data_IF_536998632695
#
_entry.id   IF_536998632695
#
_cell.length_a   1.000
_cell.length_b   1.000
_cell.length_c   1.000
_cell.angle_alpha   90.00
_cell.angle_beta   90.00
_cell.angle_gamma   90.00
#
_symmetry.space_group_name_H-M   'P 1'
#
loop_
_entity.id
_entity.type
_entity.pdbx_description
1 polymer ?
#
# COMPACT_ATOMS: atom_id res chain seq x y z
N UNK A 1 -18.05 15.16 -10.85
CA UNK A 1 -17.29 14.58 -10.01
C UNK A 1 -15.52 15.80 -10.44
N UNK A 2 -14.54 16.44 -8.89
CA UNK A 2 -13.39 16.62 -9.22
C UNK A 2 -12.57 15.34 -9.41
N UNK A 3 -11.76 15.43 -11.23
CA UNK A 3 -10.65 14.39 -10.48
C UNK A 3 -9.88 13.76 -9.80
N UNK A 4 -9.35 13.30 -8.87
CA UNK A 4 -8.21 13.06 -7.68
C UNK A 4 -7.16 13.28 -8.58
N UNK A 5 -5.84 14.29 -7.39
CA UNK A 5 -5.18 14.75 -8.07
C UNK A 5 -3.96 14.41 -6.84
N UNK A 6 -2.99 14.40 -7.37
CA UNK A 6 -1.43 14.04 -6.18
C UNK A 6 -0.96 15.87 -6.50
N UNK A 7 -1.35 16.50 -5.33
CA UNK A 7 -0.68 18.27 -5.99
C UNK A 7 0.28 18.41 -4.70
N UNK A 8 0.89 17.35 -3.83
CA UNK A 8 1.75 17.82 -2.26
C UNK A 8 2.32 16.42 -2.27
N UNK A 9 3.27 16.14 -1.97
CA UNK A 9 4.11 14.93 -1.78
C UNK A 9 5.40 15.01 -0.35
N UNK A 10 5.71 14.76 -0.10
CA UNK A 10 7.08 14.70 1.06
C UNK A 10 7.11 13.13 2.13
N UNK A 11 8.87 13.28 1.98
CA UNK A 11 9.44 12.39 2.81
C UNK A 11 9.01 12.28 4.12
N UNK A 12 8.77 11.46 4.89
CA UNK A 12 8.39 11.96 6.75
C UNK A 12 9.38 11.29 7.34
N UNK A 13 9.46 9.81 7.11
CA UNK A 13 10.66 9.06 7.66
C UNK A 13 10.83 7.83 6.98
N UNK A 14 11.57 6.77 7.38
CA UNK A 14 12.52 5.37 6.99
C UNK A 14 11.97 4.76 8.45
N UNK A 15 11.50 3.81 8.36
CA UNK A 15 11.04 2.75 9.90
C UNK A 15 11.98 1.39 9.59
N UNK A 16 12.69 1.49 10.57
CA UNK A 16 13.48 -0.24 10.52
C UNK A 16 12.77 -1.09 11.55
N UNK A 17 13.13 -2.45 11.47
CA UNK A 17 12.74 -3.72 12.50
C UNK A 17 12.75 -3.24 14.03
N UNK A 18 11.58 -2.86 14.83
CA UNK A 18 11.13 -2.45 15.97
C UNK A 18 11.43 -1.26 16.31
N UNK A 19 11.69 -0.51 15.19
CA UNK A 19 11.23 0.70 15.22
C UNK A 19 9.61 0.88 15.30
N UNK A 20 9.51 2.62 15.75
CA UNK A 20 7.98 2.91 15.84
C UNK A 20 7.61 3.58 14.35
N UNK A 21 6.06 3.35 13.86
CA UNK A 21 5.65 4.00 12.73
C UNK A 21 5.03 5.57 13.40
N UNK A 22 5.05 6.04 12.08
CA UNK A 22 4.46 7.18 11.85
C UNK A 22 3.13 7.31 12.81
N UNK A 23 2.72 8.09 13.42
CA UNK A 23 1.18 8.36 13.35
C UNK A 23 0.07 7.90 12.51
N UNK A 24 -0.96 7.21 12.87
CA UNK A 24 -1.98 6.71 11.49
C UNK A 24 -2.21 7.63 11.18
N UNK A 25 -2.59 7.68 9.60
CA UNK A 25 -3.62 7.97 9.02
C UNK A 25 -4.71 7.04 8.51
N UNK A 26 -5.45 7.84 8.30
CA UNK A 26 -6.73 6.79 8.03
C UNK A 26 -7.25 5.70 6.71
N UNK A 27 -5.92 6.21 5.73
CA UNK A 27 -4.65 5.54 4.49
C UNK A 27 -3.64 5.90 4.48
N UNK A 28 -3.16 4.39 4.30
CA UNK A 28 -2.13 4.12 3.76
C UNK A 28 -1.76 2.94 2.49
N UNK A 29 -1.28 3.36 1.44
CA UNK A 29 -1.55 2.55 0.61
C UNK A 29 0.31 2.47 0.45
N UNK A 30 0.77 1.22 0.24
CA UNK A 30 1.66 0.08 0.18
C UNK A 30 2.24 0.00 -1.43
N UNK A 31 3.19 0.10 -1.57
CA UNK A 31 4.17 -0.38 -2.56
C UNK A 31 5.31 -1.48 -2.36
N UNK A 32 4.90 -2.75 -2.99
CA UNK A 32 5.64 -3.48 -2.88
C UNK A 32 6.27 -4.21 -4.47
N UNK A 33 6.97 -4.51 -4.80
CA UNK A 33 8.05 -5.18 -5.70
C UNK A 33 9.27 -5.48 -5.72
N UNK A 34 10.06 -6.36 -6.60
CA UNK A 34 11.23 -6.70 -6.52
C UNK A 34 12.57 -5.56 -6.71
N UNK A 35 13.62 -5.62 -6.32
CA UNK A 35 14.45 -4.52 -6.76
C UNK A 35 14.62 -4.69 -8.05
N UNK A 36 14.74 -2.98 -8.24
CA UNK A 36 14.41 -2.59 -9.78
C UNK A 36 13.51 -2.87 -10.59
N UNK A 37 12.37 -2.91 -9.93
CA UNK A 37 11.03 -3.56 -10.70
C UNK A 37 10.42 -2.09 -11.21
N UNK A 38 11.07 -0.52 -10.56
CA UNK A 38 10.51 0.42 -10.67
C UNK A 38 9.89 1.13 -9.95
N UNK A 39 9.96 0.64 -8.68
CA UNK A 39 9.01 1.01 -7.18
C UNK A 39 9.15 2.83 -7.18
N UNK A 40 10.30 3.27 -6.95
CA UNK A 40 10.63 4.58 -6.68
C UNK A 40 10.41 5.20 -7.94
N UNK A 41 10.49 4.99 -8.91
CA UNK A 41 10.38 5.01 -10.05
C UNK A 41 9.17 5.66 -10.54
N UNK A 42 7.95 4.79 -9.76
CA UNK A 42 6.58 4.88 -9.83
C UNK A 42 5.97 5.84 -8.65
N UNK A 43 6.68 5.61 -7.27
CA UNK A 43 6.28 7.11 -6.43
C UNK A 43 6.79 8.43 -7.53
N UNK A 44 7.98 8.55 -7.98
CA UNK A 44 8.83 9.90 -8.43
C UNK A 44 7.40 10.71 -9.01
N UNK A 45 7.23 9.31 -10.55
CA UNK A 45 5.96 9.84 -11.70
C UNK A 45 4.80 9.83 -10.81
N UNK A 46 3.86 9.36 -10.31
CA UNK A 46 3.07 9.94 -9.36
C UNK A 46 2.76 11.13 -8.84
N UNK A 47 4.01 11.57 -8.10
CA UNK A 47 3.86 12.96 -7.67
C UNK A 47 4.72 13.93 -7.94
N UNK A 48 5.09 13.84 -9.52
CA UNK A 48 5.26 14.99 -10.33
C UNK A 48 6.96 15.36 -9.25
N UNK A 49 7.69 14.30 -8.43
CA UNK A 49 8.36 14.80 -8.12
C UNK A 49 9.86 13.54 -8.37
N UNK A 50 10.66 13.76 -9.27
CA UNK A 50 11.86 13.21 -9.67
C UNK A 50 12.82 12.57 -8.55
N UNK A 51 13.25 13.73 -7.23
CA UNK A 51 13.75 13.22 -6.72
C UNK A 51 13.28 12.98 -4.79
N UNK A 52 12.18 12.62 -5.04
CA UNK A 52 11.22 12.25 -3.56
C UNK A 52 11.86 11.25 -2.97
N UNK A 53 11.40 10.12 -3.66
CA UNK A 53 12.12 8.63 -3.66
C UNK A 53 13.29 8.48 -4.11
N UNK A 54 13.87 7.94 -3.68
CA UNK A 54 16.40 7.38 -3.70
C UNK A 54 15.62 6.44 -4.96
N UNK A 55 15.85 7.26 -6.63
CA UNK A 55 16.56 5.62 -7.28
C UNK A 55 17.65 5.36 -7.13
N UNK A 56 17.66 4.05 -6.63
CA UNK A 56 19.40 3.32 -6.23
C UNK A 56 19.16 2.36 -7.70
N UNK A 57 20.71 2.51 -8.11
CA UNK A 57 20.95 1.50 -9.35
C UNK A 57 21.85 0.37 -8.64
N UNK A 58 22.50 0.80 -7.19
CA UNK A 58 22.78 -0.49 -6.39
C UNK A 58 21.77 -1.29 -5.80
N UNK A 59 21.76 -2.31 -5.78
CA UNK A 59 20.50 -3.18 -5.01
C UNK A 59 20.60 -3.53 -3.72
N UNK A 60 19.97 -3.82 -3.27
CA UNK A 60 19.98 -4.20 -1.75
C UNK A 60 20.25 -3.05 -0.24
N UNK A 61 20.39 -1.40 -1.21
CA UNK A 61 19.83 -0.49 -0.16
C UNK A 61 19.03 -0.30 0.63
N UNK A 62 17.66 -0.76 0.63
CA UNK A 62 16.68 0.05 1.17
C UNK A 62 15.99 -1.38 2.18
N UNK A 63 16.80 -1.27 3.27
CA UNK A 63 16.53 -2.15 4.66
C UNK A 63 15.10 -1.57 5.10
N UNK A 64 14.78 -0.69 5.03
CA UNK A 64 13.87 0.40 5.41
C UNK A 64 12.44 0.66 4.73
N UNK A 65 11.56 0.28 5.50
CA UNK A 65 10.34 1.09 5.19
C UNK A 65 10.32 2.50 5.33
N UNK A 66 9.70 3.15 3.84
CA UNK A 66 9.66 4.22 3.77
C UNK A 66 8.05 5.04 3.38
N UNK A 67 7.92 6.11 4.42
CA UNK A 67 6.97 6.48 4.63
C UNK A 67 6.90 8.60 3.66
N UNK A 68 5.95 8.36 2.68
CA UNK A 68 5.89 9.64 1.91
C UNK A 68 4.45 9.77 2.07
N UNK A 69 4.49 11.11 2.69
CA UNK A 69 2.69 11.89 2.83
C UNK A 69 2.45 12.81 1.73
N UNK A 70 1.28 11.89 1.27
CA UNK A 70 0.65 12.68 -0.42
C UNK A 70 -0.35 13.58 0.49
N UNK A 71 -0.85 15.17 -0.28
CA UNK A 71 -1.55 15.90 0.35
C UNK A 71 -1.94 15.99 1.28
N UNK A 72 -1.34 15.95 2.43
CA UNK A 72 -1.36 16.05 4.01
C UNK A 72 -2.34 15.37 4.23
N UNK A 73 -3.02 14.24 3.67
CA UNK A 73 -4.07 13.18 4.15
C UNK A 73 -3.88 11.83 4.17
N UNK A 74 -3.17 11.15 3.35
CA UNK A 74 -2.58 9.64 3.19
C UNK A 74 -1.22 9.16 2.96
N UNK A 75 -0.62 8.38 3.92
CA UNK A 75 0.89 7.83 3.52
C UNK A 75 0.74 6.87 2.19
N UNK A 76 1.63 6.80 1.35
CA UNK A 76 2.51 6.31 0.57
C UNK A 76 3.48 5.33 1.10
N UNK A 77 3.49 4.32 0.98
CA UNK A 77 4.49 3.39 1.64
C UNK A 77 5.83 2.40 1.05
N UNK A 78 6.94 3.03 0.80
CA UNK A 78 7.87 2.32 0.01
C UNK A 78 8.40 1.01 0.76
N UNK A 79 7.64 -0.56 0.74
CA UNK A 79 8.50 -1.51 1.04
C UNK A 79 9.49 -2.07 0.52
N UNK A 80 10.54 -2.28 1.41
CA UNK A 80 11.59 -2.77 1.13
C UNK A 80 11.75 -3.98 -0.13
N UNK A 81 12.29 -3.81 -1.40
CA UNK A 81 12.42 -4.50 -2.44
C UNK A 81 12.91 -5.92 -2.28
N UNK A 82 12.28 -7.08 -2.80
CA UNK A 82 12.74 -8.51 -2.75
C UNK A 82 14.16 -9.05 -3.64
N UNK A 83 14.21 -10.08 -3.70
CA UNK A 83 14.75 -10.94 -4.86
C UNK A 83 15.71 -10.31 -4.92
N UNK A 84 16.48 -10.34 -4.58
CA UNK A 84 17.91 -10.08 -4.44
C UNK A 84 18.97 -11.19 -4.21
N UNK A 85 19.43 -11.80 -5.28
CA UNK A 85 20.56 -13.20 -5.44
C UNK A 85 21.61 -13.21 -3.85
N UNK A 86 22.07 -11.96 -3.31
CA UNK A 86 22.98 -11.85 -2.35
C UNK A 86 22.74 -11.92 -1.36
N UNK A 87 21.68 -11.64 -1.06
CA UNK A 87 20.97 -11.49 0.98
C UNK A 87 21.61 -12.79 0.91
N UNK A 88 22.00 -12.68 1.98
CA UNK A 88 22.11 -14.02 3.42
C UNK A 88 21.16 -14.38 4.01
N UNK A 89 21.02 -15.46 4.82
CA UNK A 89 19.72 -15.76 5.12
C UNK A 89 19.16 -15.21 6.15
N UNK A 90 20.18 -14.83 6.94
CA UNK A 90 19.10 -13.75 8.20
C UNK A 90 19.15 -12.55 7.85
N UNK A 91 19.51 -11.67 6.63
CA UNK A 91 18.76 -10.56 6.21
C UNK A 91 17.71 -11.06 5.27
N UNK A 92 17.66 -12.44 4.73
CA UNK A 92 16.00 -12.69 3.95
C UNK A 92 14.96 -12.83 5.29
N UNK A 93 15.32 -12.99 6.60
CA UNK A 93 14.28 -13.25 7.79
C UNK A 93 13.94 -12.30 8.16
N UNK A 94 15.04 -11.44 8.75
CA UNK A 94 15.17 -9.86 8.86
C UNK A 94 13.79 -8.97 8.13
N UNK A 95 14.36 -9.06 6.64
CA UNK A 95 13.40 -8.64 5.40
C UNK A 95 11.59 -9.00 5.66
N UNK A 96 11.83 -10.75 5.58
CA UNK A 96 10.14 -10.88 5.85
C UNK A 96 9.90 -10.90 7.00
N UNK A 97 10.52 -10.37 8.50
CA UNK A 97 9.79 -10.36 9.38
C UNK A 97 9.45 -8.44 9.76
N UNK A 98 10.00 -7.76 8.87
CA UNK A 98 9.39 -6.32 8.25
C UNK A 98 8.39 -6.17 7.78
N UNK A 99 8.28 -6.94 6.42
CA UNK A 99 7.09 -7.28 5.70
C UNK A 99 6.36 -7.68 6.80
N UNK A 100 6.39 -8.76 7.32
CA UNK A 100 5.25 -9.41 7.76
C UNK A 100 4.34 -8.73 8.88
N UNK A 101 5.54 -7.98 10.08
CA UNK A 101 4.57 -7.20 10.81
C UNK A 101 4.23 -6.03 10.36
N UNK A 102 4.72 -5.21 8.80
CA UNK A 102 3.93 -3.95 9.09
C UNK A 102 2.30 -4.64 7.98
N UNK A 103 2.52 -5.57 7.07
CA UNK A 103 1.20 -6.43 6.73
C UNK A 103 0.60 -6.66 7.91
N UNK A 104 0.43 -7.32 8.92
CA UNK A 104 -0.28 -7.70 10.11
C UNK A 104 -0.79 -6.53 10.65
N UNK A 105 -0.01 -5.75 10.60
CA UNK A 105 -0.38 -4.40 11.92
C UNK A 105 -1.57 -3.74 11.39
N UNK A 106 -2.40 -4.29 10.63
CA UNK A 106 -3.63 -3.58 9.84
C UNK A 106 -3.70 -2.31 9.33
N UNK A 107 -2.43 -1.60 9.20
CA UNK A 107 -1.98 -0.11 8.29
C UNK A 107 -2.50 0.16 7.19
N UNK A 108 -1.76 -1.04 6.57
CA UNK A 108 -1.98 -0.88 4.84
C UNK A 108 -3.43 -1.22 4.72
N UNK A 109 -4.03 0.31 3.96
CA UNK A 109 -5.12 -0.65 3.49
C UNK A 109 -5.40 -0.90 1.87
N UNK A 110 -4.40 -0.87 1.25
CA UNK A 110 -4.32 -1.20 -0.11
C UNK A 110 -2.71 -1.61 -0.14
N UNK A 111 -1.92 -2.63 -0.91
CA UNK A 111 -1.28 -3.21 -1.76
C UNK A 111 -0.86 -2.79 -3.01
N UNK A 112 -0.20 -1.77 -4.20
CA UNK A 112 0.40 -2.24 -5.05
C UNK A 112 1.22 -3.17 -5.33
N UNK A 113 1.23 -4.31 -5.78
CA UNK A 113 2.24 -5.23 -6.17
C UNK A 113 2.69 -5.43 -7.54
N UNK A 114 4.18 -4.70 -7.88
CA UNK A 114 4.45 -4.09 -8.75
C UNK A 114 5.63 -5.52 -9.42
N UNK A 115 5.11 -5.77 -10.89
CA UNK A 115 5.54 -6.39 -11.55
C UNK A 115 6.44 -5.93 -12.79
N UNK A 116 7.44 -6.70 -13.30
CA UNK A 116 7.73 -6.41 -14.59
C UNK A 116 7.16 -7.09 -15.79
N UNK A 117 6.71 -5.98 -16.65
CA UNK A 117 5.65 -6.73 -17.95
C UNK A 117 6.35 -7.14 -18.52
N UNK A 118 7.83 -7.55 -18.78
CA UNK A 118 8.66 -8.30 -19.50
C UNK A 118 8.56 -9.46 -19.35
N UNK A 119 8.39 -10.04 -18.18
CA UNK A 119 9.06 -11.31 -17.30
C UNK A 119 7.34 -11.76 -16.84
N UNK A 120 7.79 -13.13 -16.82
CA UNK A 120 6.99 -13.74 -15.30
C UNK A 120 7.29 -13.41 -14.15
N UNK A 121 6.06 -13.62 -13.88
CA UNK A 121 6.44 -13.40 -12.11
C UNK A 121 7.29 -14.23 -11.76
N UNK A 122 8.43 -14.32 -10.45
CA UNK A 122 9.42 -14.90 -10.26
C UNK A 122 8.36 -15.75 -8.88
N UNK A 123 9.25 -16.70 -8.31
CA UNK A 123 8.88 -17.12 -7.21
C UNK A 123 8.85 -16.47 -5.99
N UNK A 124 9.80 -15.08 -6.13
CA UNK A 124 9.11 -14.60 -4.94
C UNK A 124 8.07 -13.24 -4.88
N UNK A 125 7.87 -13.12 -6.35
CA UNK A 125 6.42 -12.41 -6.43
C UNK A 125 5.56 -13.07 -6.68
N UNK A 126 5.32 -14.41 -6.75
CA UNK A 126 4.46 -14.91 -6.24
C UNK A 126 4.27 -15.35 -4.74
N UNK A 127 5.65 -15.86 -3.68
CA UNK A 127 5.46 -15.73 -2.12
C UNK A 127 5.27 -14.53 -2.03
N UNK A 128 5.30 -13.04 -2.29
CA UNK A 128 4.73 -11.81 -1.82
C UNK A 128 3.49 -11.75 -2.30
N UNK A 129 2.85 -12.17 -3.34
CA UNK A 129 1.20 -12.43 -3.40
C UNK A 129 0.71 -13.12 -2.71
N UNK A 130 1.28 -14.04 -1.92
CA UNK A 130 0.97 -15.35 -0.96
C UNK A 130 0.35 -14.81 0.31
N UNK A 131 1.84 -13.93 0.85
CA UNK A 131 1.62 -13.13 2.08
C UNK A 131 0.49 -11.66 1.85
N UNK A 132 0.47 -11.05 0.58
CA UNK A 132 -0.80 -10.16 0.73
C UNK A 132 -2.14 -10.82 0.84
N UNK A 133 -2.16 -11.84 0.22
CA UNK A 133 -3.26 -12.51 0.44
C UNK A 133 -3.92 -13.52 1.99
N UNK A 134 -2.49 -13.48 2.95
CA UNK A 134 -2.78 -14.00 4.12
C UNK A 134 -2.89 -13.04 4.88
N UNK A 135 -2.52 -11.88 4.65
CA UNK A 135 -2.76 -10.51 5.42
C UNK A 135 -4.26 -9.69 5.04
N UNK A 136 -5.28 -10.41 4.30
CA UNK A 136 -6.44 -9.49 4.05
C UNK A 136 -6.22 -8.40 3.20
N UNK A 137 -4.98 -8.36 3.14
CA UNK A 137 -4.82 -7.02 2.12
C UNK A 137 -5.50 -6.85 1.10
N UNK A 138 -6.27 -5.64 0.74
CA UNK A 138 -7.09 -5.53 -1.07
C UNK A 138 -5.36 -5.38 -1.47
N UNK A 139 -5.31 -5.53 -3.03
CA UNK A 139 -4.16 -5.32 -3.53
C UNK A 139 -4.90 -5.14 -5.20
N UNK A 140 -3.51 -4.69 -5.91
CA UNK A 140 -3.79 -3.82 -7.30
C UNK A 140 -2.35 -4.87 -8.27
N UNK A 141 -2.93 -4.97 -9.02
CA UNK A 141 -1.52 -5.74 -9.42
C UNK A 141 -1.29 -4.61 -10.47
N UNK A 142 0.54 -4.05 -10.69
CA UNK A 142 0.63 -2.92 -11.36
C UNK A 142 2.35 -3.66 -12.07
N UNK A 143 1.60 -3.42 -13.49
CA UNK A 143 2.50 -4.16 -14.68
C UNK A 143 3.55 -2.90 -15.14
N UNK A 144 4.77 -2.69 -14.80
CA UNK A 144 5.64 -2.00 -14.86
C UNK A 144 7.03 -1.68 -15.89
N UNK A 145 7.03 -0.90 -16.70
CA UNK A 145 8.19 -0.52 -17.83
C UNK A 145 7.34 -0.84 -18.75
N UNK A 146 5.96 -0.92 -18.61
CA UNK A 146 5.29 -0.72 -19.83
C UNK A 146 5.51 -0.33 -21.19
N UNK A 147 6.44 0.68 -21.32
CA UNK A 147 7.55 1.09 -22.67
C UNK A 147 8.38 0.42 -23.32
N UNK A 148 8.45 -0.72 -22.65
CA UNK A 148 9.32 -1.92 -22.91
C UNK A 148 8.04 -3.13 -24.10
N UNK A 149 6.37 -2.82 -23.76
CA UNK A 149 5.49 -3.35 -24.69
C UNK A 149 5.44 -2.93 -25.66
N UNK A 150 4.47 -3.29 -27.05
CA UNK A 150 3.63 -2.72 -28.00
C UNK A 150 2.40 -2.11 -27.20
N UNK A 151 1.96 -1.20 -27.93
CA UNK A 151 0.56 -0.81 -27.39
C UNK A 151 -0.54 -1.72 -27.65
N UNK A 152 -0.67 -2.72 -28.51
CA UNK A 152 -1.19 -3.54 -28.41
C UNK A 152 -1.12 -4.77 -27.36
N UNK A 153 -0.33 -5.41 -27.12
CA UNK A 153 0.27 -6.23 -26.00
C UNK A 153 0.71 -5.66 -24.54
N UNK A 154 0.89 -4.46 -24.53
CA UNK A 154 0.15 -4.00 -23.31
C UNK A 154 -0.58 -4.93 -22.03
N UNK A 155 -2.10 -4.41 -22.18
CA UNK A 155 -2.57 -5.02 -21.68
C UNK A 155 -2.81 -6.26 -21.51
N UNK A 156 -2.73 -7.27 -22.26
CA UNK A 156 -2.51 -8.48 -22.40
C UNK A 156 -1.27 -9.03 -21.92
N UNK A 157 -0.36 -8.59 -21.77
CA UNK A 157 0.74 -9.11 -20.83
C UNK A 157 0.95 -8.78 -19.66
N UNK A 158 0.56 -7.29 -19.31
CA UNK A 158 -0.09 -6.96 -18.36
C UNK A 158 -1.50 -8.21 -17.08
N UNK A 159 -2.18 -8.56 -17.89
CA UNK A 159 -3.36 -9.33 -17.64
C UNK A 159 -2.65 -10.94 -17.48
N UNK A 160 -1.68 -10.98 -18.40
CA UNK A 160 -0.97 -12.12 -18.19
C UNK A 160 -0.57 -12.07 -16.97
N UNK A 161 0.84 -11.38 -16.78
CA UNK A 161 1.16 -11.15 -15.67
C UNK A 161 0.50 -11.48 -14.00
N UNK A 162 -0.54 -10.78 -14.23
CA UNK A 162 -1.95 -10.97 -13.03
C UNK A 162 -2.37 -12.23 -12.63
N UNK A 163 -2.41 -12.79 -14.49
CA UNK A 163 -3.32 -14.44 -14.11
C UNK A 163 -1.93 -15.61 -13.34
N UNK A 164 -0.74 -15.15 -13.87
CA UNK A 164 0.02 -16.06 -13.78
C UNK A 164 0.79 -15.96 -12.08
N UNK A 165 0.45 -14.76 -11.41
CA UNK A 165 0.57 -14.99 -9.92
C UNK A 165 -0.46 -15.33 -9.24
N UNK A 166 -1.67 -15.72 -9.79
CA UNK A 166 -3.27 -16.34 -9.32
C UNK A 166 -3.91 -15.00 -8.93
N UNK A 167 -3.50 -14.15 -9.49
CA UNK A 167 -4.65 -12.90 -9.38
C UNK A 167 -5.70 -12.61 -9.81
N UNK A 168 -6.44 -11.93 -10.07
CA UNK A 168 -7.69 -11.73 -11.06
C UNK A 168 -7.01 -11.18 -12.48
N UNK A 169 -7.49 -11.29 -13.50
CA UNK A 169 -6.88 -10.52 -14.73
C UNK A 169 -6.96 -9.13 -15.15
N UNK A 170 -6.98 -8.44 -14.40
CA UNK A 170 -6.68 -7.00 -14.28
C UNK A 170 -5.42 -6.53 -13.83
N UNK A 171 -4.78 -5.98 -14.47
CA UNK A 171 -3.37 -5.23 -14.03
C UNK A 171 -3.57 -3.52 -14.94
N UNK A 172 -2.75 -3.16 -13.37
CA UNK A 172 -2.36 -1.18 -14.41
C UNK A 172 -1.64 -1.45 -14.94
N UNK A 173 -1.11 -2.10 -16.32
CA UNK A 173 0.15 -1.62 -17.50
C UNK A 173 0.95 0.28 -16.90
N UNK A 174 1.75 0.08 -16.61
CA UNK A 174 2.70 1.20 -15.77
C UNK A 174 3.81 1.65 -16.71
N UNK A 175 4.39 2.15 -17.00
CA UNK A 175 5.33 3.20 -17.57
C UNK A 175 5.88 5.04 -16.49
N UNK A 176 6.51 4.71 -15.91
CA UNK A 176 7.56 6.05 -15.52
C UNK A 176 7.99 7.17 -16.54
N UNK A 177 8.66 6.31 -17.85
CA UNK A 177 9.26 6.96 -18.33
C UNK A 177 8.39 7.87 -19.19
N UNK A 178 7.38 7.12 -20.12
CA UNK A 178 6.23 7.11 -21.05
C UNK A 178 4.82 7.79 -20.32
N UNK A 179 4.68 7.90 -18.62
CA UNK A 179 3.80 7.94 -18.21
C UNK A 179 2.36 7.40 -18.08
N UNK A 180 2.97 5.85 -18.84
CA UNK A 180 1.37 4.97 -18.86
C UNK A 180 1.02 4.67 -18.07
N UNK A 181 -0.81 4.75 -18.25
CA UNK A 181 -0.97 4.35 -16.91
C UNK A 181 -0.96 5.49 -15.30
N UNK A 182 -0.20 6.62 -15.54
CA UNK A 182 -0.25 7.10 -14.59
C UNK A 182 -1.69 7.98 -14.30
N UNK A 183 -2.64 8.12 -14.98
CA UNK A 183 -4.05 8.50 -14.49
C UNK A 183 -4.84 7.46 -13.92
N UNK A 184 -4.96 6.10 -14.65
CA UNK A 184 -5.63 5.01 -14.07
C UNK A 184 -5.23 4.71 -12.71
N UNK A 185 -3.42 4.73 -12.47
CA UNK A 185 -3.14 4.46 -11.09
C UNK A 185 -3.68 5.69 -10.06
N UNK A 186 -3.35 7.29 -10.59
CA UNK A 186 -3.87 8.01 -9.59
C UNK A 186 -5.40 7.98 -9.40
N UNK A 187 -6.02 7.74 -9.98
CA UNK A 187 -7.53 7.95 -10.02
C UNK A 187 -8.05 6.37 -9.22
N UNK A 188 -7.06 5.32 -8.82
CA UNK A 188 -7.18 4.17 -8.00
C UNK A 188 -6.71 4.52 -6.97
N UNK A 189 -5.71 5.60 -7.03
CA UNK A 189 -5.41 5.90 -5.25
C UNK A 189 -6.37 6.54 -4.54
N UNK A 190 -7.19 7.31 -5.87
CA UNK A 190 -8.33 8.41 -5.57
C UNK A 190 -9.60 7.33 -4.43
N UNK A 191 -9.81 6.45 -5.19
CA UNK A 191 -11.02 5.76 -4.92
C UNK A 191 -10.57 4.53 -3.25
N UNK A 192 -9.41 4.13 -3.77
CA UNK A 192 -8.59 3.63 -2.70
C UNK A 192 -8.58 4.66 -0.81
N UNK A 193 -8.34 6.09 -1.41
CA UNK A 193 -8.38 6.87 -0.23
C UNK A 193 -9.65 7.57 -0.02
N UNK A 194 -10.73 7.64 -0.99
CA UNK A 194 -12.07 7.61 -0.35
C UNK A 194 -12.79 6.42 0.27
N UNK A 195 -12.48 5.37 -0.47
CA UNK A 195 -12.99 4.20 0.46
C UNK A 195 -12.52 4.17 2.42
N UNK A 196 -11.08 4.63 2.06
CA UNK A 196 -10.85 4.07 3.91
C UNK A 196 -11.14 5.64 4.42
N UNK A 197 -11.25 6.79 4.14
CA UNK A 197 -12.10 8.13 4.56
C UNK A 197 -13.10 7.41 5.08
N UNK A 198 -14.13 6.67 4.57
CA UNK A 198 -15.28 6.67 4.63
C UNK A 198 -15.41 5.74 5.55
N UNK A 199 -14.80 4.53 5.34
CA UNK A 199 -15.20 3.43 6.35
C UNK A 199 -14.36 3.90 7.71
N UNK A 200 -13.13 5.23 8.22
CA UNK A 200 -12.98 5.53 9.52
C UNK A 200 -13.96 6.61 10.07
N UNK A 201 -14.19 7.53 8.98
CA UNK A 201 -15.85 8.18 9.20
C UNK A 201 -16.92 7.58 10.01
N UNK A 202 -16.92 6.37 9.36
CA UNK A 202 -18.42 5.57 9.38
C UNK A 202 -18.10 4.90 11.25
N UNK A 203 -16.71 4.38 11.20
CA UNK A 203 -16.39 3.62 12.61
C UNK A 203 -15.81 4.63 13.81
N UNK A 204 -15.82 5.74 13.13
CA UNK A 204 -15.71 6.97 14.94
C UNK A 204 -17.06 7.29 14.73
N UNK A 205 -18.29 6.99 13.60
CA UNK A 205 -19.72 7.59 14.50
C UNK A 205 -20.24 5.82 14.94
N UNK A 206 -19.57 5.07 14.85
CA UNK A 206 -20.41 4.01 15.56
C UNK A 206 -19.96 3.69 16.78
N UNK A 207 -18.30 4.10 16.94
CA UNK A 207 -18.31 4.76 18.65
C UNK A 207 -18.09 4.88 19.58
N UNK A 208 -18.58 6.67 18.37
CA UNK A 208 -19.66 7.59 19.31
C UNK A 208 -21.06 7.08 19.87
N UNK A 209 -21.92 6.37 19.33
CA UNK A 209 -23.09 5.24 19.31
C UNK A 209 -23.40 4.72 20.58
N UNK A 210 -21.77 3.82 20.16
CA UNK A 210 -21.95 2.74 21.36
C UNK A 210 -21.49 3.37 22.82
N UNK A 211 -20.33 4.51 22.78
CA UNK A 211 -20.36 5.34 24.04
C UNK A 211 -21.54 5.99 24.52
N UNK A 212 -22.19 6.30 23.84
CA UNK A 212 -23.62 7.31 24.35
C UNK A 212 -24.37 6.14 24.79
N UNK A 213 -25.07 4.86 24.36
CA UNK A 213 -25.70 4.14 24.56
C UNK A 213 -25.08 3.52 25.90
N UNK A 214 -23.86 3.27 26.18
CA UNK A 214 -23.22 2.45 27.49
C UNK A 214 -23.63 3.73 28.29
N UNK A 215 -23.06 5.22 28.71
CA UNK A 215 -23.73 6.01 28.97
C UNK A 215 -25.41 6.06 29.62
N UNK A 216 -26.26 5.92 28.87
CA UNK A 216 -27.55 6.23 28.68
C UNK A 216 -28.06 4.74 29.95
N UNK A 217 -27.44 3.56 29.59
CA UNK A 217 -27.68 2.27 29.87
C UNK A 217 -27.21 2.19 31.57
N UNK A 218 -25.98 3.13 31.94
CA UNK A 218 -25.48 3.24 33.40
C UNK A 218 -26.26 4.27 33.89
N UNK A 219 -27.04 5.03 33.54
CA UNK A 219 -27.88 6.07 34.19
C UNK A 219 -28.96 5.37 34.46
N UNK A 220 -29.49 4.30 33.65
CA UNK A 220 -30.71 3.90 34.12
C UNK A 220 -30.56 3.01 34.87
N UNK A 221 -29.25 2.23 34.87
CA UNK A 221 -29.24 1.06 36.21
C UNK A 221 -29.09 2.10 37.54
N UNK A 222 -28.32 2.82 37.82
CA UNK A 222 -28.18 4.04 38.77
C UNK A 222 -29.93 4.40 39.34
N UNK A 223 -30.80 4.92 38.04
CA UNK A 223 -31.40 5.52 38.45
C UNK A 223 -32.71 4.11 38.97
N UNK A 224 -32.77 3.18 38.29
CA UNK A 224 -33.38 1.45 38.90
C UNK A 224 -32.80 1.56 40.63
N UNK A 225 -31.49 1.36 40.95
CA UNK A 225 -31.15 1.51 41.90
C UNK A 225 -31.70 2.15 43.10
N UNK A 226 -31.79 3.46 43.14
CA UNK A 226 -32.07 4.47 43.85
C UNK A 226 -33.97 4.25 44.59
N UNK A 227 -34.51 3.67 43.35
CA UNK A 227 -35.92 3.44 43.46
C UNK A 227 -36.28 1.97 44.04
N UNK A 228 -35.12 1.32 44.60
CA UNK A 228 -35.35 0.38 45.26
C UNK A 228 -34.75 0.03 46.54
N UNK A 229 -34.08 1.92 47.28
CA UNK A 229 -33.87 1.68 48.85
C UNK A 229 -34.69 2.95 49.30
N UNK A 230 -35.87 2.84 49.00
CA UNK A 230 -37.29 3.55 49.53
C UNK A 230 -37.84 3.03 50.15
#
# INVERSE_FOLDING_TARGET
MKQFAINQAKFVTSVGQGQAYPAPLACEIAVVGRSNVGKSSLINCLTNNQKLAKTSQTPGKTRLVNYFLLNNAFYLVDLPGYGFAKRSKDEQTEWGDLIGTYLASGRPKHLFLLVDIRHEPSPEDRQMFQWTLHAGVPFTVVATKADKASKSQRMIAANRAAKLLGAPAFAIPFSAEEKIGKDALTERIGQIFEDAEDQARRAAEAEQLFASAAIAFAEAEAAESNESDE
#
